data_IF_716097647249
#
_entry.id   IF_716097647249
#
_cell.length_a   1.000
_cell.length_b   1.000
_cell.length_c   1.000
_cell.angle_alpha   90.00
_cell.angle_beta   90.00
_cell.angle_gamma   90.00
#
_symmetry.space_group_name_H-M   'P 1'
#
loop_
_entity.id
_entity.type
_entity.pdbx_description
1 polymer ?
#
# COMPACT_ATOMS: atom_id res chain seq x y z
N UNK A 1 -8.88 4.11 -3.33
CA UNK A 1 -8.46 4.70 -3.69
C UNK A 1 -8.30 4.35 -4.81
N UNK A 2 -8.79 5.05 -6.49
CA UNK A 2 -8.22 4.06 -7.27
C UNK A 2 -6.49 5.25 -8.15
N UNK A 3 -6.52 4.24 -9.07
CA UNK A 3 -5.55 5.18 -10.02
C UNK A 3 -6.17 6.11 -10.60
N UNK A 4 -7.28 6.18 -10.86
CA UNK A 4 -7.55 7.82 -11.62
C UNK A 4 -7.70 8.55 -10.44
N UNK A 5 -8.22 8.34 -9.41
CA UNK A 5 -7.86 9.38 -8.17
C UNK A 5 -6.51 9.83 -7.68
N UNK A 6 -5.70 8.80 -7.69
CA UNK A 6 -4.36 9.33 -7.72
C UNK A 6 -3.64 10.33 -8.48
N UNK A 7 -3.71 9.97 -9.66
CA UNK A 7 -3.79 10.89 -10.92
C UNK A 7 -3.97 12.27 -10.88
N UNK A 8 -5.71 12.41 -10.53
CA UNK A 8 -6.50 13.89 -10.04
C UNK A 8 -5.42 14.00 -9.03
N UNK A 9 -5.43 13.62 -7.82
CA UNK A 9 -4.79 14.36 -6.99
C UNK A 9 -3.14 14.99 -7.24
N UNK A 10 -2.33 13.99 -7.85
CA UNK A 10 -1.43 14.27 -8.61
C UNK A 10 -0.92 15.57 -9.30
N UNK A 11 -1.76 15.64 -10.05
CA UNK A 11 -2.34 16.92 -11.32
C UNK A 11 -2.92 18.01 -10.28
N UNK A 12 -3.80 17.77 -9.37
CA UNK A 12 -3.93 18.95 -8.66
C UNK A 12 -2.78 19.68 -7.71
N UNK A 13 -1.74 18.88 -6.90
CA UNK A 13 -0.64 18.68 -6.68
C UNK A 13 0.50 19.53 -7.27
N UNK A 14 0.74 19.19 -8.07
CA UNK A 14 1.96 19.74 -9.26
C UNK A 14 1.51 20.83 -10.20
N UNK A 15 0.14 20.83 -10.58
CA UNK A 15 -0.23 21.94 -11.82
C UNK A 15 0.23 21.37 -12.81
N UNK A 16 -0.03 20.41 -12.93
CA UNK A 16 0.30 19.40 -14.25
C UNK A 16 -1.24 19.06 -14.78
N UNK A 17 -1.13 19.02 -15.88
CA UNK A 17 -2.58 18.21 -16.78
C UNK A 17 -2.77 16.42 -16.53
N UNK A 18 -3.84 16.37 -16.43
CA UNK A 18 -4.02 14.80 -16.12
C UNK A 18 -3.05 13.82 -17.15
N UNK A 19 -3.01 14.10 -18.37
CA UNK A 19 -2.50 13.42 -18.85
C UNK A 19 -0.99 13.15 -18.73
N UNK A 20 -0.65 14.30 -18.17
CA UNK A 20 1.00 14.34 -17.67
C UNK A 20 1.34 13.79 -16.38
N UNK A 21 0.33 13.91 -15.66
CA UNK A 21 0.17 13.14 -14.45
C UNK A 21 0.23 12.06 -14.46
N UNK A 22 -0.64 11.27 -15.36
CA UNK A 22 -1.05 9.60 -15.60
C UNK A 22 0.45 9.32 -15.60
N UNK A 23 1.03 9.90 -16.49
CA UNK A 23 2.56 9.10 -16.85
C UNK A 23 3.54 9.03 -15.89
N UNK A 24 3.20 10.33 -15.05
CA UNK A 24 4.14 10.21 -13.66
C UNK A 24 3.83 9.14 -12.74
N UNK A 25 2.48 8.87 -12.73
CA UNK A 25 1.98 7.73 -11.35
C UNK A 25 2.13 6.43 -12.53
N UNK A 26 2.17 6.07 -13.81
CA UNK A 26 2.59 5.12 -14.54
C UNK A 26 3.88 4.68 -14.37
N UNK A 27 4.29 5.70 -14.37
CA UNK A 27 6.27 5.55 -14.52
C UNK A 27 6.73 5.17 -12.92
N UNK A 28 5.68 5.69 -11.66
CA UNK A 28 6.02 5.75 -10.48
C UNK A 28 6.29 3.38 -10.19
N UNK A 29 4.60 3.44 -10.28
CA UNK A 29 4.52 2.19 -10.34
C UNK A 29 5.46 0.87 -11.64
N UNK A 30 5.64 1.14 -12.87
CA UNK A 30 6.23 0.91 -13.28
C UNK A 30 7.59 0.41 -12.85
N UNK A 31 7.88 1.65 -12.45
CA UNK A 31 9.46 1.18 -11.90
C UNK A 31 9.69 0.34 -10.60
N UNK A 32 8.69 -0.05 -10.14
CA UNK A 32 8.62 -0.47 -8.84
C UNK A 32 8.57 -2.20 -9.66
N UNK A 33 7.81 -1.78 -10.38
CA UNK A 33 6.92 -3.46 -10.86
C UNK A 33 8.63 -3.94 -11.48
N UNK A 34 9.29 -3.64 -12.20
CA UNK A 34 10.25 -3.51 -13.06
C UNK A 34 11.60 -3.74 -11.86
N UNK A 35 12.04 -3.15 -10.82
CA UNK A 35 12.30 -3.67 -9.86
C UNK A 35 12.13 -4.91 -9.20
N UNK A 36 11.21 -4.96 -8.79
CA UNK A 36 10.64 -6.55 -8.34
C UNK A 36 10.91 -7.66 -9.51
N UNK A 37 10.71 -7.21 -10.43
CA UNK A 37 10.98 -7.85 -11.69
C UNK A 37 12.41 -8.35 -11.36
N UNK A 38 13.08 -7.52 -11.26
CA UNK A 38 14.50 -7.65 -11.42
C UNK A 38 15.08 -8.65 -10.24
N UNK A 39 14.14 -8.68 -9.45
CA UNK A 39 14.46 -9.18 -7.93
C UNK A 39 14.74 -8.51 -6.82
N UNK A 40 14.82 -6.74 -7.13
CA UNK A 40 15.56 -6.01 -6.23
C UNK A 40 14.63 -5.79 -5.20
N UNK A 41 14.91 -4.94 -3.97
CA UNK A 41 13.92 -4.75 -3.08
C UNK A 41 14.15 -3.47 -3.08
N UNK A 42 12.99 -2.50 -2.88
CA UNK A 42 12.47 -1.45 -3.32
C UNK A 42 12.34 -0.65 -1.58
N UNK A 43 13.00 0.37 -2.09
CA UNK A 43 13.58 0.97 -0.05
C UNK A 43 12.83 2.48 -0.39
N UNK A 44 11.54 3.10 0.56
CA UNK A 44 11.22 4.13 0.18
C UNK A 44 11.05 4.75 1.69
N UNK A 45 11.74 5.18 2.10
CA UNK A 45 12.00 5.81 3.57
C UNK A 45 11.12 6.62 3.91
N UNK A 46 10.18 6.26 4.89
CA UNK A 46 9.52 6.81 5.56
C UNK A 46 7.62 6.27 5.46
N UNK A 47 7.88 5.15 4.40
CA UNK A 47 6.75 4.82 3.78
C UNK A 47 6.95 3.13 3.84
N UNK A 48 7.96 2.90 3.53
CA UNK A 48 8.01 1.24 3.52
C UNK A 48 8.87 0.46 3.01
N UNK A 49 8.71 -0.68 2.74
CA UNK A 49 9.72 -1.73 1.49
C UNK A 49 8.44 -2.59 0.76
N UNK A 50 9.08 -2.42 -0.62
CA UNK A 50 8.75 -4.02 -1.77
C UNK A 50 9.59 -4.51 -1.49
N UNK A 51 9.35 -5.74 -1.67
CA UNK A 51 10.36 -7.25 -2.04
C UNK A 51 9.38 -8.29 -2.21
N UNK A 52 10.38 -9.29 -2.48
CA UNK A 52 9.68 -10.36 -3.09
C UNK A 52 9.66 -11.48 -2.08
N UNK A 53 8.58 -12.45 -1.50
CA UNK A 53 8.77 -13.76 -1.07
C UNK A 53 8.84 -14.66 -1.42
N UNK A 54 9.50 -15.70 -1.93
CA UNK A 54 9.39 -16.64 -2.20
C UNK A 54 8.88 -17.96 -1.42
N UNK A 55 7.58 -17.91 -2.16
CA UNK A 55 6.75 -19.45 -1.75
C UNK A 55 7.65 -20.68 -2.07
N UNK A 56 7.90 -21.42 -0.90
CA UNK A 56 8.26 -22.95 -1.53
C UNK A 56 7.27 -23.98 -1.67
N UNK A 57 8.08 -24.51 -2.77
CA UNK A 57 7.34 -25.61 -3.64
C UNK A 57 6.30 -26.42 -2.94
N UNK A 58 5.18 -26.71 -2.77
CA UNK A 58 4.25 -27.35 -2.02
C UNK A 58 2.95 -28.47 -2.78
N UNK A 59 2.52 -29.45 -2.21
CA UNK A 59 1.85 -30.52 -2.78
C UNK A 59 0.37 -30.01 -2.68
N UNK A 60 -0.41 -29.71 -3.69
CA UNK A 60 -1.66 -29.49 -3.75
C UNK A 60 -2.60 -30.62 -4.48
N UNK A 61 -3.74 -30.43 -4.49
CA UNK A 61 -4.55 -32.02 -4.88
C UNK A 61 -5.53 -31.25 -5.71
N UNK A 62 -5.83 -31.58 -7.22
CA UNK A 62 -6.73 -31.59 -7.91
C UNK A 62 -8.13 -31.64 -7.10
N UNK A 63 -8.83 -30.46 -7.73
CA UNK A 63 -9.68 -30.52 -7.40
C UNK A 63 -10.77 -31.40 -8.04
N UNK A 64 -10.56 -31.89 -9.14
CA UNK A 64 -11.32 -32.83 -10.41
C UNK A 64 -11.34 -34.20 -10.01
N UNK A 65 -9.51 -34.56 -9.47
CA UNK A 65 -9.40 -35.57 -9.57
C UNK A 65 -9.12 -36.28 -8.54
N UNK A 66 -8.70 -35.60 -7.58
CA UNK A 66 -7.83 -35.92 -5.56
C UNK A 66 -6.67 -35.86 -5.88
N UNK A 67 -5.82 -35.96 -7.28
CA UNK A 67 -4.62 -36.74 -7.18
C UNK A 67 -3.57 -34.99 -6.74
N UNK A 68 -2.74 -35.69 -5.88
CA UNK A 68 -1.24 -34.88 -5.63
C UNK A 68 -0.71 -34.12 -6.81
N UNK A 69 -1.03 -32.86 -6.97
CA UNK A 69 0.01 -32.08 -7.63
C UNK A 69 1.33 -31.30 -6.89
N UNK A 70 2.20 -31.41 -7.59
CA UNK A 70 3.37 -30.49 -7.30
C UNK A 70 2.70 -28.95 -8.07
N UNK A 71 2.75 -28.09 -6.47
CA UNK A 71 3.13 -26.15 -6.96
C UNK A 71 4.24 -25.77 -6.94
N UNK A 72 4.97 -25.35 -7.72
CA UNK A 72 6.02 -24.67 -8.52
C UNK A 72 6.09 -23.46 -7.57
N UNK A 73 7.80 -23.29 -6.91
CA UNK A 73 7.67 -22.51 -6.11
C UNK A 73 7.61 -21.18 -6.73
N UNK A 74 6.93 -19.88 -6.14
CA UNK A 74 6.29 -18.86 -6.77
C UNK A 74 6.91 -17.44 -5.91
N UNK A 75 7.39 -16.28 -6.92
CA UNK A 75 8.07 -15.30 -5.84
C UNK A 75 6.49 -14.16 -5.91
N UNK A 76 6.16 -13.86 -4.80
CA UNK A 76 5.12 -13.19 -4.30
C UNK A 76 5.74 -11.78 -3.79
N UNK A 77 5.22 -10.64 -4.39
CA UNK A 77 5.50 -8.92 -3.92
C UNK A 77 4.37 -8.93 -2.76
N UNK A 78 5.30 -8.22 -1.90
CA UNK A 78 5.10 -8.12 -0.25
C UNK A 78 5.25 -6.57 -0.28
N UNK A 79 4.42 -6.14 0.54
CA UNK A 79 4.82 -4.58 0.81
C UNK A 79 5.04 -4.92 2.71
N UNK A 80 5.67 -4.16 3.12
CA UNK A 80 5.86 -4.17 4.54
C UNK A 80 6.07 -2.62 4.61
N UNK A 81 5.32 -2.54 5.59
CA UNK A 81 4.91 -0.47 6.03
C UNK A 81 6.28 -0.24 6.90
N UNK A 82 7.13 0.79 6.85
CA UNK A 82 7.61 1.46 7.55
C UNK A 82 7.32 1.39 8.93
N UNK A 83 8.36 2.21 9.96
CA UNK A 83 7.58 2.38 11.32
C UNK A 83 7.43 3.92 11.25
N UNK A 84 7.22 4.76 10.30
CA UNK A 84 6.70 5.94 10.35
C UNK A 84 4.89 5.98 10.06
N UNK A 85 4.98 5.16 8.55
CA UNK A 85 3.88 4.81 8.54
C UNK A 85 3.07 3.80 9.26
N UNK A 86 3.19 3.29 10.66
CA UNK A 86 2.76 1.98 10.73
C UNK A 86 2.57 3.43 12.01
N UNK A 87 3.23 4.67 12.45
CA UNK A 87 2.82 5.14 13.52
C UNK A 87 2.05 6.04 13.46
N UNK A 88 1.91 6.58 12.27
CA UNK A 88 0.71 7.76 11.93
C UNK A 88 -1.21 7.09 11.50
N UNK A 89 -0.52 5.84 10.50
CA UNK A 89 -1.71 4.95 10.77
C UNK A 89 -2.75 4.78 12.33
N UNK A 90 -1.46 4.63 12.85
CA UNK A 90 -2.04 4.44 14.46
C UNK A 90 -2.60 5.05 15.26
N UNK A 91 -1.76 6.50 14.88
CA UNK A 91 -2.21 7.56 15.70
C UNK A 91 -3.63 7.97 15.95
N UNK A 92 -3.81 8.30 14.62
CA UNK A 92 -5.72 8.35 14.74
C UNK A 92 -6.50 7.40 15.66
N UNK A 93 -6.46 6.21 15.15
CA UNK A 93 -6.64 4.90 16.14
C UNK A 93 -6.40 5.30 17.82
N UNK A 94 -5.27 5.40 17.59
CA UNK A 94 -5.12 5.41 19.63
C UNK A 94 -5.73 6.74 19.44
N UNK A 95 -6.00 8.05 19.02
CA UNK A 95 -6.29 9.18 19.37
C UNK A 95 -7.95 9.29 19.96
N UNK A 96 -8.19 8.41 18.92
CA UNK A 96 -9.47 8.20 19.03
C UNK A 96 -10.40 6.99 20.05
N UNK A 97 -9.54 5.85 20.77
CA UNK A 97 -9.55 5.52 21.96
C UNK A 97 -9.65 6.10 23.00
N UNK A 98 -8.28 6.58 22.85
CA UNK A 98 -8.40 7.53 23.97
C UNK A 98 -9.18 9.17 24.22
N UNK A 99 -9.71 9.42 22.99
CA UNK A 99 -10.80 10.55 23.52
C UNK A 99 -12.46 9.40 23.89
N UNK A 100 -12.48 8.75 22.95
CA UNK A 100 -13.66 8.40 23.67
C UNK A 100 -13.92 6.88 23.55
N UNK A 101 -13.62 5.99 24.20
CA UNK A 101 -13.79 5.09 23.99
C UNK A 101 -15.19 4.09 23.67
N UNK A 102 -16.15 4.98 23.87
CA UNK A 102 -17.17 4.56 23.74
C UNK A 102 -17.67 4.73 21.65
N UNK A 103 -16.70 5.51 21.57
CA UNK A 103 -16.82 5.55 19.86
C UNK A 103 -16.39 4.97 19.29
N UNK A 104 -15.43 4.21 19.40
CA UNK A 104 -13.97 3.56 18.87
C UNK A 104 -14.47 2.75 17.19
N UNK A 105 -15.47 2.52 17.22
CA UNK A 105 -16.28 2.25 16.11
C UNK A 105 -15.54 3.15 14.56
N UNK A 106 -15.54 4.72 15.02
CA UNK A 106 -15.10 5.52 13.95
C UNK A 106 -14.07 5.53 13.53
N UNK A 107 -13.14 5.64 13.30
CA UNK A 107 -11.98 5.74 12.80
C UNK A 107 -12.30 6.84 12.08
N UNK A 108 -12.80 7.68 11.71
CA UNK A 108 -12.72 8.64 10.85
C UNK A 108 -11.90 9.11 9.67
N UNK A 109 -12.27 9.32 9.79
CA UNK A 109 -11.39 9.58 8.59
C UNK A 109 -10.81 10.68 8.68
N UNK A 110 -10.94 11.23 8.55
CA UNK A 110 -10.05 12.45 8.83
C UNK A 110 -9.80 13.61 7.61
N UNK A 111 -9.70 13.70 7.37
CA UNK A 111 -10.40 13.81 6.88
C UNK A 111 -10.01 14.85 6.78
N UNK A 112 -9.58 14.57 7.16
CA UNK A 112 -9.61 15.36 7.62
C UNK A 112 -9.12 15.62 7.42
N UNK A 113 -9.03 16.14 7.97
CA UNK A 113 -9.08 16.95 8.15
C UNK A 113 -7.71 16.63 8.51
N UNK A 114 -7.75 16.30 8.67
CA UNK A 114 -7.33 16.76 9.49
C UNK A 114 -7.00 16.68 9.17
N UNK A 115 -6.44 17.22 9.20
CA UNK A 115 -5.94 17.64 9.33
C UNK A 115 -5.99 18.13 9.76
N UNK A 116 -5.79 18.69 10.08
CA UNK A 116 -5.61 18.96 10.27
C UNK A 116 -5.63 19.25 10.32
N UNK A 117 -5.12 19.15 10.69
CA UNK A 117 -4.64 20.06 10.96
C UNK A 117 -4.54 19.40 11.76
N UNK A 118 -3.70 19.64 11.03
CA UNK A 118 -4.05 19.77 11.60
C UNK A 118 -3.44 20.21 12.11
N UNK A 119 -3.10 20.10 12.22
CA UNK A 119 -3.46 20.27 12.81
C UNK A 119 -3.06 20.57 12.98
N UNK A 120 -3.26 20.82 12.71
CA UNK A 120 -3.67 20.59 14.08
C UNK A 120 -3.27 20.22 13.72
N UNK A 121 -3.15 21.07 13.84
CA UNK A 121 -3.44 20.38 14.17
C UNK A 121 -3.41 20.28 13.52
#
# INVERSE_FOLDING_TARGET
MTKAELVEEVSRVSDLTKKHSEVIVDTVFKSIIDALHRGEKIELRGFGSFRLRKREPRKGRNPKTGDKVDVPPKKVPYFKPGKELKELINREAEAAEAVDTVDAAEPVSISGSVLGPLETV
#
